data_IF_465310219378
#
_entry.id   IF_465310219378
#
_cell.length_a   1.000
_cell.length_b   1.000
_cell.length_c   1.000
_cell.angle_alpha   90.00
_cell.angle_beta   90.00
_cell.angle_gamma   90.00
#
_symmetry.space_group_name_H-M   'P 1'
#
loop_
_entity.id
_entity.type
_entity.pdbx_description
1 polymer ?
#
# COMPACT_ATOMS: atom_id res chain seq x y z
N UNK A 1 4.33 20.99 1.08
CA UNK A 1 4.80 20.96 -0.86
C UNK A 1 4.97 19.98 -0.84
N UNK A 2 4.11 19.03 -2.06
CA UNK A 2 4.41 17.64 -2.73
C UNK A 2 5.73 17.43 -2.84
N UNK A 3 6.34 16.81 -2.16
CA UNK A 3 7.77 15.99 -2.74
C UNK A 3 7.79 15.46 -3.83
N UNK A 4 9.28 15.01 -4.70
CA UNK A 4 9.15 14.30 -6.23
C UNK A 4 9.16 13.09 -5.22
N UNK A 5 8.85 12.60 -4.10
CA UNK A 5 8.73 10.84 -3.44
C UNK A 5 7.05 10.88 -3.56
N UNK A 6 6.44 11.76 -2.87
CA UNK A 6 4.89 11.73 -3.48
C UNK A 6 4.36 11.52 -4.37
N UNK A 7 5.10 12.11 -5.40
CA UNK A 7 4.44 12.19 -6.55
C UNK A 7 4.54 10.76 -7.44
N UNK A 8 5.39 10.42 -7.13
CA UNK A 8 6.34 9.35 -7.45
C UNK A 8 5.77 8.11 -7.17
N UNK A 9 5.40 8.40 -5.78
CA UNK A 9 4.43 6.97 -4.84
C UNK A 9 2.94 7.24 -5.54
N UNK A 10 2.37 8.56 -5.80
CA UNK A 10 1.21 8.54 -6.48
C UNK A 10 0.75 7.43 -7.47
N UNK A 11 1.90 8.11 -8.29
CA UNK A 11 2.47 7.51 -10.18
C UNK A 11 2.40 5.59 -9.60
N UNK A 12 2.60 5.16 -8.56
CA UNK A 12 3.25 3.77 -8.79
C UNK A 12 1.84 3.35 -8.39
N UNK A 13 1.34 3.87 -7.11
CA UNK A 13 0.17 3.60 -6.40
C UNK A 13 -0.88 3.32 -7.39
N UNK A 14 -1.16 4.07 -8.14
CA UNK A 14 -1.88 4.06 -9.73
C UNK A 14 -1.62 3.18 -10.77
N UNK A 15 -0.57 3.14 -10.79
CA UNK A 15 0.23 2.01 -11.79
C UNK A 15 -0.31 0.46 -11.26
N UNK A 16 -0.47 0.41 -10.17
CA UNK A 16 -0.78 -0.81 -8.98
C UNK A 16 -2.23 -1.36 -9.43
N UNK A 17 -3.10 0.23 -9.22
CA UNK A 17 -3.98 -0.32 -8.88
C UNK A 17 -5.06 -0.70 -10.52
N UNK A 18 -4.24 0.20 -11.43
CA UNK A 18 -5.08 -0.17 -12.90
C UNK A 18 -4.57 -1.54 -12.89
N UNK A 19 -3.51 -1.96 -12.49
CA UNK A 19 -2.72 -3.39 -13.10
C UNK A 19 -4.06 -4.31 -12.28
N UNK A 20 -4.37 -4.18 -11.03
CA UNK A 20 -5.28 -4.98 -10.11
C UNK A 20 -6.11 -4.81 -10.66
N UNK A 21 -6.92 -3.60 -11.14
CA UNK A 21 -8.43 -3.56 -11.73
C UNK A 21 -8.62 -4.56 -12.91
N UNK A 22 -7.73 -4.25 -13.90
CA UNK A 22 -7.42 -5.31 -15.00
C UNK A 22 -7.18 -6.72 -14.99
N UNK A 23 -6.74 -7.54 -13.66
CA UNK A 23 -6.96 -8.58 -13.61
C UNK A 23 -8.23 -9.32 -12.53
N UNK A 24 -8.83 -8.11 -12.08
CA UNK A 24 -10.45 -8.17 -11.84
C UNK A 24 -11.24 -8.72 -12.80
N UNK A 25 -11.15 -7.62 -13.28
CA UNK A 25 -12.16 -7.32 -14.85
C UNK A 25 -12.16 -8.50 -15.31
N UNK A 26 -10.98 -9.21 -15.60
CA UNK A 26 -10.78 -10.08 -16.74
C UNK A 26 -11.58 -11.71 -16.60
N UNK A 27 -11.79 -11.51 -15.06
CA UNK A 27 -12.38 -12.65 -14.35
C UNK A 27 -13.74 -12.63 -13.94
N UNK A 28 -14.38 -11.08 -14.04
CA UNK A 28 -15.57 -10.75 -13.64
C UNK A 28 -16.50 -10.40 -14.44
N UNK A 29 -17.61 -10.72 -14.37
CA UNK A 29 -18.89 -10.31 -15.36
C UNK A 29 -19.99 -9.86 -14.87
N UNK A 30 -19.45 -8.55 -13.88
CA UNK A 30 -20.25 -8.39 -12.87
C UNK A 30 -19.50 -6.98 -12.84
N UNK A 31 -20.45 -5.69 -11.93
CA UNK A 31 -20.02 -4.55 -11.52
C UNK A 31 -18.99 -4.58 -10.59
N UNK A 32 -17.81 -4.06 -10.85
CA UNK A 32 -16.47 -4.56 -9.83
C UNK A 32 -16.52 -2.66 -8.96
N UNK A 33 -16.33 -2.78 -8.03
CA UNK A 33 -16.09 -1.63 -6.88
C UNK A 33 -14.59 -1.86 -6.03
N UNK A 34 -13.74 -1.65 -5.80
CA UNK A 34 -12.68 -1.60 -5.41
C UNK A 34 -11.71 -0.91 -5.10
N UNK A 35 -11.12 -0.75 -3.89
CA UNK A 35 -10.65 0.40 -2.83
C UNK A 35 -8.76 0.36 -3.45
N UNK A 36 -8.47 0.27 -3.96
CA UNK A 36 -6.84 0.00 -4.67
C UNK A 36 -5.87 0.19 -3.22
N UNK A 37 -6.13 1.76 -2.85
CA UNK A 37 -5.32 2.25 -1.76
C UNK A 37 -5.29 1.47 -0.69
N UNK A 38 -6.53 1.24 -0.04
CA UNK A 38 -6.75 -0.19 1.02
C UNK A 38 -6.13 -1.45 0.75
N UNK A 39 -6.08 -1.96 -0.61
CA UNK A 39 -5.19 -2.85 -0.85
C UNK A 39 -3.98 -3.00 -0.77
N UNK A 40 -3.36 -1.77 -1.32
CA UNK A 40 -1.94 -1.69 -1.08
C UNK A 40 -1.47 -1.23 0.21
N UNK A 41 -2.15 -0.48 1.06
CA UNK A 41 -1.71 -0.05 2.06
C UNK A 41 -1.39 -1.57 3.13
N UNK A 42 -2.28 -2.53 3.09
CA UNK A 42 -2.22 -3.38 3.69
C UNK A 42 -1.28 -4.35 3.14
N UNK A 43 -1.13 -4.73 1.64
CA UNK A 43 -0.33 -5.34 1.08
C UNK A 43 1.39 -4.83 1.65
N UNK A 44 1.34 -3.64 2.06
CA UNK A 44 2.94 -2.84 2.27
C UNK A 44 2.92 -2.94 3.82
N UNK A 45 2.33 -3.15 4.21
CA UNK A 45 2.58 -3.66 5.62
C UNK A 45 2.56 -4.94 6.25
N UNK A 46 2.99 -6.17 5.18
CA UNK A 46 2.71 -7.19 4.96
C UNK A 46 4.36 -7.64 4.20
N UNK A 47 4.72 -6.20 3.09
CA UNK A 47 6.13 -6.34 2.70
C UNK A 47 6.48 -5.95 3.50
N UNK A 48 6.59 -4.93 3.94
CA UNK A 48 7.86 -4.48 5.66
C UNK A 48 7.97 -5.62 6.49
N UNK A 49 6.75 -6.73 6.69
CA UNK A 49 7.07 -7.62 7.82
C UNK A 49 7.99 -8.82 7.12
N UNK A 50 7.38 -8.97 5.82
CA UNK A 50 8.70 -9.76 4.75
C UNK A 50 10.15 -9.74 4.80
N UNK A 51 10.62 -10.74 3.97
CA UNK A 51 12.33 -10.60 4.02
C UNK A 51 12.64 -11.35 2.40
N UNK A 52 13.88 -11.34 2.32
CA UNK A 52 14.62 -11.80 0.95
C UNK A 52 13.64 -11.81 0.07
N UNK A 53 13.36 -13.08 -0.63
CA UNK A 53 12.46 -13.14 -2.46
C UNK A 53 10.98 -12.57 -2.05
N UNK A 54 10.71 -12.97 -0.85
CA UNK A 54 8.67 -12.88 -0.45
C UNK A 54 8.79 -11.02 -0.50
N UNK A 55 9.97 -10.44 0.30
CA UNK A 55 9.89 -9.15 0.33
C UNK A 55 9.78 -8.51 -1.12
N UNK A 56 11.00 -9.09 -1.96
CA UNK A 56 11.27 -8.66 -3.09
C UNK A 56 10.16 -8.90 -4.69
N UNK A 57 9.43 -9.66 -4.38
CA UNK A 57 8.41 -10.07 -4.90
C UNK A 57 7.11 -9.18 -4.62
N UNK A 58 6.47 -9.14 -3.28
CA UNK A 58 5.33 -8.36 -2.69
C UNK A 58 5.60 -6.42 -3.50
N UNK A 59 7.19 -6.07 -2.99
CA UNK A 59 7.44 -4.57 -3.47
C UNK A 59 6.96 -4.26 -5.24
N UNK A 60 7.96 -5.88 -5.91
CA UNK A 60 7.92 -5.10 -7.00
C UNK A 60 6.13 -5.35 -7.80
N UNK A 61 5.52 -6.10 -7.14
CA UNK A 61 3.96 -6.40 -7.17
C UNK A 61 3.46 -4.61 -6.88
N UNK A 62 3.66 -4.03 -5.56
CA UNK A 62 3.81 -2.65 -5.20
C UNK A 62 4.39 -1.55 -6.47
N UNK A 63 4.72 -1.83 -7.42
CA UNK A 63 5.75 -1.25 -7.93
C UNK A 63 6.90 -0.19 -7.25
N UNK A 64 7.26 -0.55 -5.79
CA UNK A 64 8.22 0.21 -5.49
C UNK A 64 9.50 -0.15 -5.14
N UNK A 65 9.76 -0.29 -6.48
CA UNK A 65 11.17 -0.87 -6.69
C UNK A 65 12.26 0.12 -6.80
N UNK A 66 12.25 1.25 -6.77
CA UNK A 66 12.96 2.29 -6.72
C UNK A 66 13.68 2.36 -4.79
N UNK A 67 14.31 2.23 -4.77
CA UNK A 67 15.35 2.00 -3.84
C UNK A 67 15.11 3.23 -2.28
N UNK A 68 14.85 4.55 -3.05
CA UNK A 68 14.52 5.48 -2.43
C UNK A 68 13.42 6.05 -2.00
N UNK A 69 12.70 5.61 -2.90
CA UNK A 69 10.81 5.46 -2.85
C UNK A 69 10.63 4.37 -2.23
N UNK A 70 11.22 3.07 -2.25
CA UNK A 70 10.90 1.95 -1.18
C UNK A 70 11.16 2.04 0.48
N UNK A 71 12.47 2.72 0.21
CA UNK A 71 12.65 3.41 1.78
C UNK A 71 11.29 4.51 2.49
N UNK A 72 11.28 5.23 1.54
CA UNK A 72 10.64 6.82 1.94
C UNK A 72 8.65 6.22 2.55
N UNK A 73 8.19 4.48 1.91
CA UNK A 73 6.93 4.58 1.57
C UNK A 73 6.35 4.66 2.93
N UNK A 74 6.49 4.21 3.64
CA UNK A 74 6.31 3.68 5.38
C UNK A 74 6.28 5.66 6.23
N UNK A 75 6.89 6.53 5.74
CA UNK A 75 6.69 7.88 6.40
C UNK A 75 5.87 8.75 5.13
N UNK A 76 5.94 8.50 4.16
CA UNK A 76 4.52 8.90 2.77
C UNK A 76 3.27 8.01 3.24
N UNK A 77 3.43 6.72 4.20
CA UNK A 77 1.95 6.37 4.26
C UNK A 77 1.61 6.95 5.76
N UNK A 78 2.83 7.35 6.39
CA UNK A 78 2.63 7.99 7.64
C UNK A 78 1.89 9.06 7.59
N UNK A 79 2.53 10.02 6.23
CA UNK A 79 1.77 11.73 5.91
C UNK A 79 0.76 11.77 5.40
N UNK A 80 0.23 10.61 4.54
CA UNK A 80 -1.04 10.34 4.12
C UNK A 80 -2.37 10.30 4.90
N UNK A 81 -1.85 9.44 5.66
CA UNK A 81 -2.45 8.63 6.76
C UNK A 81 -3.40 9.94 7.85
N UNK A 82 -1.62 10.95 8.12
CA UNK A 82 -2.45 11.86 8.96
C UNK A 82 -2.86 13.39 8.37
N UNK A 83 -2.76 12.86 7.12
CA UNK A 83 -3.71 14.39 6.57
C UNK A 83 -5.27 13.84 6.39
N UNK A 84 -5.40 12.54 6.20
CA UNK A 84 -6.89 11.88 5.81
C UNK A 84 -7.52 11.97 7.49
N UNK A 85 -6.74 11.93 8.75
CA UNK A 85 -7.20 11.86 10.15
C UNK A 85 -8.35 13.32 10.44
N UNK A 86 -8.00 14.60 9.43
CA UNK A 86 -8.67 15.63 9.59
C UNK A 86 -9.87 15.71 9.30
N UNK A 87 -10.04 14.50 7.81
CA UNK A 87 -10.83 14.77 6.90
C UNK A 87 -12.40 14.12 7.58
N UNK A 88 -13.81 15.07 7.35
CA UNK A 88 -15.01 14.60 7.66
C UNK A 88 -15.79 13.55 6.79
N UNK A 89 -15.03 13.42 5.38
CA UNK A 89 -15.62 12.53 4.61
C UNK A 89 -15.07 11.07 4.37
N UNK A 90 -13.65 11.13 4.24
CA UNK A 90 -12.69 10.05 4.68
C UNK A 90 -12.38 9.59 5.67
N UNK A 91 -12.37 8.27 5.73
CA UNK A 91 -11.71 7.59 7.27
C UNK A 91 -11.06 6.49 6.73
N UNK A 92 -9.56 6.29 7.63
CA UNK A 92 -8.90 5.30 7.26
C UNK A 92 -8.24 4.61 8.30
N UNK A 93 -8.05 3.41 8.86
CA UNK A 93 -7.74 3.01 10.00
C UNK A 93 -7.14 1.10 9.41
N UNK A 94 -5.87 1.20 9.95
CA UNK A 94 -4.99 -0.21 9.85
C UNK A 94 -5.12 -0.59 11.20
N UNK A 95 -5.13 -1.96 11.29
CA UNK A 95 -5.59 -2.83 12.60
C UNK A 95 -4.23 -4.22 12.45
N UNK A 96 -3.80 -4.62 13.14
CA UNK A 96 -3.34 -5.87 13.29
C UNK A 96 -3.47 -6.41 13.99
N UNK A 97 -3.80 -8.02 13.76
CA UNK A 97 -3.89 -9.32 14.74
C UNK A 97 -2.73 -10.30 14.88
N UNK A 98 -2.48 -9.96 16.00
CA UNK A 98 -0.87 -11.22 16.50
C UNK A 98 -1.80 -12.42 17.67
N UNK A 99 -1.33 -13.03 16.86
CA UNK A 99 -1.49 -14.46 17.90
C UNK A 99 -1.16 -14.47 19.14
N UNK A 100 -1.99 -14.82 20.38
CA UNK A 100 -1.27 -14.93 21.38
C UNK A 100 0.33 -15.56 21.49
N UNK A 101 0.97 -14.74 22.45
CA UNK A 101 2.39 -15.69 22.58
C UNK A 101 3.46 -15.63 21.84
N UNK A 102 3.07 -14.47 20.16
CA UNK A 102 3.45 -13.58 19.39
C UNK A 102 4.33 -12.01 19.79
N UNK A 103 4.92 -12.32 19.34
CA UNK A 103 5.47 -10.36 19.53
C UNK A 103 5.63 -9.91 18.18
N UNK A 104 5.82 -8.86 17.79
CA UNK A 104 5.93 -8.30 16.54
C UNK A 104 7.29 -7.78 17.08
N UNK A 105 8.48 -7.54 16.22
CA UNK A 105 9.31 -7.42 15.91
C UNK A 105 9.71 -6.08 16.14
N UNK A 106 10.71 -5.51 17.09
CA UNK A 106 10.93 -3.85 16.84
C UNK A 106 12.02 -3.72 15.70
#
# INVERSE_FOLDING_TARGET
MTSALDIQFSSKTNEFALELYKQIISSENKNVIISPFSISTCLSLAAFGAAGHTANEMFSVLKYTDGELKAAVAQIYGKVLKDFSANPTVKIANKVYVMNRYSVKA
#
